data_IF_719239493284
#
_entry.id   IF_719239493284
#
_cell.length_a   1.000
_cell.length_b   1.000
_cell.length_c   1.000
_cell.angle_alpha   90.00
_cell.angle_beta   90.00
_cell.angle_gamma   90.00
#
_symmetry.space_group_name_H-M   'P 1'
#
loop_
_entity.id
_entity.type
_entity.pdbx_description
1 polymer ?
#
# COMPACT_ATOMS: atom_id res chain seq x y z
N UNK A 1 -18.64 24.55 -9.03
CA UNK A 1 -18.59 25.64 -10.28
C UNK A 1 -19.24 26.23 -10.11
N UNK A 2 -21.16 25.91 -9.77
CA UNK A 2 -22.05 26.88 -9.40
C UNK A 2 -21.88 28.09 -8.43
N UNK A 3 -21.43 27.66 -7.62
CA UNK A 3 -21.28 28.40 -5.93
C UNK A 3 -20.05 29.38 -5.97
N UNK A 4 -18.97 28.90 -6.58
CA UNK A 4 -18.18 29.86 -6.72
C UNK A 4 -17.83 30.39 -8.41
N UNK A 5 -18.96 30.35 -9.23
CA UNK A 5 -18.59 30.94 -10.25
C UNK A 5 -17.39 30.30 -11.28
N UNK A 6 -16.40 29.70 -10.74
CA UNK A 6 -14.94 29.26 -11.04
C UNK A 6 -15.09 27.80 -11.73
N UNK A 7 -14.35 27.30 -13.18
CA UNK A 7 -13.98 26.20 -13.38
C UNK A 7 -13.73 24.79 -11.94
N UNK A 8 -14.24 24.09 -11.78
CA UNK A 8 -13.57 23.05 -11.12
C UNK A 8 -13.72 21.53 -11.59
N UNK A 9 -12.83 21.07 -11.32
CA UNK A 9 -12.61 19.51 -11.50
C UNK A 9 -12.10 18.70 -10.51
N UNK A 10 -12.51 17.64 -10.35
CA UNK A 10 -12.32 16.44 -8.86
C UNK A 10 -11.80 15.17 -9.69
N UNK A 11 -11.45 14.66 -9.04
CA UNK A 11 -10.52 13.18 -9.54
C UNK A 11 -10.76 12.59 -7.79
N UNK A 12 -10.01 11.02 -8.40
CA UNK A 12 -9.40 10.36 -6.78
C UNK A 12 -8.41 10.86 -6.29
N UNK A 13 -8.28 10.40 -5.12
CA UNK A 13 -7.14 11.28 -3.81
C UNK A 13 -5.94 10.81 -4.48
N UNK A 14 -5.61 9.51 -4.90
CA UNK A 14 -4.54 9.07 -5.47
C UNK A 14 -3.69 8.97 -7.10
N UNK A 15 -4.84 9.61 -7.81
CA UNK A 15 -4.74 10.27 -9.06
C UNK A 15 -4.55 11.65 -8.79
N UNK A 16 -4.61 11.74 -7.96
CA UNK A 16 -4.35 13.58 -8.12
C UNK A 16 -3.01 13.71 -7.50
N UNK A 17 -2.79 12.74 -6.45
CA UNK A 17 -1.43 12.61 -6.27
C UNK A 17 -0.19 12.39 -7.11
N UNK A 18 -0.94 10.83 -7.82
CA UNK A 18 -0.11 10.76 -9.22
C UNK A 18 0.15 11.90 -10.04
N UNK A 19 -0.35 12.70 -10.34
CA UNK A 19 -0.09 13.71 -11.11
C UNK A 19 0.77 14.98 -10.71
N UNK A 20 0.94 15.66 -9.08
CA UNK A 20 1.41 15.89 -8.50
C UNK A 20 2.86 15.29 -8.54
N UNK A 21 2.51 14.24 -7.95
CA UNK A 21 4.00 13.49 -8.54
C UNK A 21 5.33 13.49 -9.65
N UNK A 22 4.21 13.13 -10.99
CA UNK A 22 3.99 13.26 -12.70
C UNK A 22 4.92 14.99 -12.22
N UNK A 23 3.80 15.63 -11.97
CA UNK A 23 4.22 17.02 -12.42
C UNK A 23 5.27 17.94 -11.48
N UNK A 24 5.66 17.79 -10.35
CA UNK A 24 7.08 18.51 -9.36
C UNK A 24 7.87 17.27 -8.59
N UNK A 25 7.47 15.97 -8.39
CA UNK A 25 7.56 15.34 -7.93
C UNK A 25 8.94 14.40 -8.54
N UNK A 26 8.63 12.72 -7.38
CA UNK A 26 9.43 11.99 -8.45
C UNK A 26 9.52 11.26 -9.77
N UNK A 27 8.30 11.71 -10.26
CA UNK A 27 8.00 11.09 -11.70
C UNK A 27 8.62 11.88 -12.37
N UNK A 28 8.67 13.54 -12.32
CA UNK A 28 9.82 14.12 -13.18
C UNK A 28 9.36 14.72 -14.29
N UNK A 29 8.01 14.80 -14.83
CA UNK A 29 6.81 15.52 -15.71
C UNK A 29 7.24 14.17 -16.69
N UNK A 30 7.32 12.90 -16.70
CA UNK A 30 7.43 11.15 -17.38
C UNK A 30 6.00 11.03 -18.18
N UNK A 31 6.05 10.86 -18.85
CA UNK A 31 4.84 10.52 -19.62
C UNK A 31 4.00 8.88 -19.18
N UNK A 32 5.12 8.22 -18.64
CA UNK A 32 4.22 6.86 -18.45
C UNK A 32 5.14 6.95 -16.76
N UNK A 33 3.97 7.11 -15.77
CA UNK A 33 4.27 6.85 -14.46
C UNK A 33 3.15 6.40 -13.40
N UNK A 34 3.70 5.22 -12.82
CA UNK A 34 2.50 4.65 -12.32
C UNK A 34 2.91 5.36 -10.57
N UNK A 35 2.10 5.69 -9.27
CA UNK A 35 2.30 6.07 -8.37
C UNK A 35 1.38 5.11 -7.63
N UNK A 36 1.87 4.37 -6.01
CA UNK A 36 1.35 4.08 -5.16
C UNK A 36 1.48 4.60 -3.76
N UNK A 37 0.57 4.58 -3.22
CA UNK A 37 0.18 5.31 -1.82
C UNK A 37 0.05 4.34 -0.71
N UNK A 38 0.75 4.31 0.46
CA UNK A 38 0.91 3.40 1.61
C UNK A 38 0.13 4.25 2.45
N UNK A 39 -1.37 4.24 3.06
CA UNK A 39 -1.37 4.85 4.34
C UNK A 39 -2.69 3.76 5.41
N UNK A 40 -4.11 4.78 5.56
CA UNK A 40 -4.68 3.83 5.75
C UNK A 40 -5.11 2.53 5.10
N UNK A 41 -5.22 2.59 3.49
CA UNK A 41 -5.47 1.76 2.65
C UNK A 41 -3.96 1.72 1.38
N UNK A 42 -4.21 1.22 0.56
CA UNK A 42 -3.36 1.57 -0.76
C UNK A 42 -4.08 1.78 -1.66
N UNK A 43 -3.51 3.11 -2.24
CA UNK A 43 -4.09 3.81 -3.08
C UNK A 43 -3.26 3.31 -4.72
N UNK A 44 -3.66 3.93 -5.75
CA UNK A 44 -2.63 4.38 -6.73
C UNK A 44 -3.36 4.77 -7.88
N UNK A 45 -2.41 5.46 -8.74
CA UNK A 45 -2.57 6.53 -9.59
C UNK A 45 -1.63 5.80 -10.97
N UNK A 46 -2.31 5.75 -12.43
CA UNK A 46 -1.59 5.00 -13.61
C UNK A 46 -1.83 6.41 -14.45
N UNK A 47 -0.46 6.52 -14.83
CA UNK A 47 -0.14 7.90 -16.40
C UNK A 47 0.68 6.65 -17.39
N UNK A 48 0.18 6.81 -18.36
CA UNK A 48 0.36 5.83 -19.95
C UNK A 48 -0.18 7.21 -20.87
N UNK A 49 1.65 7.27 -21.38
CA UNK A 49 1.01 7.91 -22.57
C UNK A 49 0.81 9.75 -22.29
N UNK A 50 1.13 9.99 -21.25
CA UNK A 50 0.98 11.30 -20.44
C UNK A 50 -0.76 11.47 -20.25
N UNK A 51 -1.62 10.58 -20.30
CA UNK A 51 -2.99 10.52 -19.98
C UNK A 51 -2.98 9.87 -18.53
N UNK A 52 -3.81 10.60 -17.85
CA UNK A 52 -4.24 9.63 -16.28
C UNK A 52 -5.51 8.26 -17.01
N UNK A 53 -4.93 7.13 -16.10
CA UNK A 53 -5.78 6.82 -16.45
C UNK A 53 -7.19 5.72 -15.45
N UNK A 54 -8.34 6.76 -16.11
CA UNK A 54 -9.91 6.13 -14.92
C UNK A 54 -10.23 4.79 -15.33
N UNK A 55 -9.63 4.23 -16.16
CA UNK A 55 -10.89 2.75 -16.57
C UNK A 55 -12.46 3.08 -16.85
N UNK A 56 -13.42 2.29 -17.49
CA UNK A 56 -14.66 2.31 -17.58
C UNK A 56 -15.36 3.04 -16.55
N UNK A 57 -15.02 2.90 -15.18
CA UNK A 57 -16.06 3.06 -14.04
C UNK A 57 -15.38 3.75 -13.22
N UNK A 58 -14.29 4.45 -13.69
CA UNK A 58 -13.08 5.39 -12.50
C UNK A 58 -12.90 4.62 -11.80
N UNK A 59 -12.36 3.45 -11.99
CA UNK A 59 -11.59 2.57 -11.15
C UNK A 59 -10.67 1.66 -11.58
N UNK A 60 -9.95 2.84 -12.76
CA UNK A 60 -8.41 2.56 -13.17
C UNK A 60 -7.54 3.01 -12.28
N UNK A 61 -6.51 2.27 -11.97
CA UNK A 61 -5.24 2.35 -11.38
C UNK A 61 -5.48 1.93 -9.14
N UNK A 62 -6.36 1.23 -9.40
CA UNK A 62 -7.36 0.33 -8.27
C UNK A 62 -6.09 -0.84 -7.21
N UNK A 63 -4.95 -0.06 -7.66
CA UNK A 63 -3.59 -1.60 -7.22
C UNK A 63 -3.55 -1.79 -5.78
N UNK A 64 -4.36 -1.03 -4.63
CA UNK A 64 -4.52 -1.86 -3.40
C UNK A 64 -5.29 -2.95 -3.75
N UNK A 65 -6.25 -3.21 -4.69
CA UNK A 65 -7.05 -4.82 -4.74
C UNK A 65 -6.32 -5.63 -5.85
N UNK A 66 -5.38 -5.42 -6.11
CA UNK A 66 -4.58 -6.44 -6.94
C UNK A 66 -4.20 -7.82 -6.04
N UNK A 67 -4.41 -9.00 -6.56
CA UNK A 67 -4.65 -9.96 -5.44
C UNK A 67 -3.05 -10.47 -5.71
N UNK A 68 -2.12 -10.70 -4.58
CA UNK A 68 -1.16 -10.67 -4.24
C UNK A 68 -0.71 -12.53 -3.74
N UNK A 69 -1.83 -12.72 -3.04
CA UNK A 69 -1.62 -13.62 -1.60
C UNK A 69 -3.54 -14.61 -2.02
N UNK A 70 -3.52 -15.39 -3.25
CA UNK A 70 -4.73 -16.44 -4.15
C UNK A 70 -4.74 -17.06 -3.01
N UNK A 71 -4.11 -18.18 -2.11
CA UNK A 71 -4.26 -19.05 -1.82
C UNK A 71 -5.14 -19.03 -0.45
N UNK A 72 -4.13 -18.35 0.49
CA UNK A 72 -4.36 -18.14 2.05
C UNK A 72 -4.36 -16.73 2.26
N UNK A 73 -5.22 -15.52 1.18
CA UNK A 73 -4.79 -14.31 1.47
C UNK A 73 -5.89 -13.97 2.44
N UNK A 74 -5.80 -12.69 3.27
CA UNK A 74 -6.76 -12.13 4.22
C UNK A 74 -8.31 -11.59 3.52
N UNK A 75 -9.46 -11.66 4.12
CA UNK A 75 -10.19 -10.62 3.42
C UNK A 75 -9.97 -9.77 3.34
N UNK A 76 -10.62 -8.85 2.66
CA UNK A 76 -10.48 -7.50 1.69
C UNK A 76 -12.12 -7.46 1.94
N UNK A 77 -12.21 -5.90 2.71
CA UNK A 77 -12.87 -4.71 2.56
C UNK A 77 -14.02 -4.74 0.99
N UNK A 78 -13.58 -4.74 -0.10
CA UNK A 78 -14.25 -5.17 -1.28
C UNK A 78 -14.63 -5.99 -1.85
N UNK A 79 -14.77 -7.38 -0.98
CA UNK A 79 -15.17 -8.73 -0.82
C UNK A 79 -14.53 -9.23 -1.54
N UNK A 80 -13.04 -9.39 -2.20
CA UNK A 80 -11.72 -10.57 -2.58
C UNK A 80 -11.03 -10.96 -0.96
N UNK A 81 -10.32 -11.71 -1.63
CA UNK A 81 -9.19 -12.57 -0.66
C UNK A 81 -8.17 -11.64 -1.06
N UNK A 82 -7.03 -11.53 -0.37
CA UNK A 82 -5.28 -11.24 -0.88
C UNK A 82 -5.46 -10.26 -1.33
N UNK A 83 -5.80 -9.25 -1.37
CA UNK A 83 -5.34 -7.86 -1.95
C UNK A 83 -4.47 -6.87 -1.46
N UNK A 84 -3.80 -6.30 -1.99
CA UNK A 84 -2.26 -5.73 -1.79
C UNK A 84 -2.60 -5.14 -0.76
N UNK A 85 -3.81 -4.44 -0.38
CA UNK A 85 -3.88 -3.46 0.77
C UNK A 85 -3.90 -4.05 2.12
N UNK A 86 -4.54 -5.26 1.86
CA UNK A 86 -4.31 -6.50 3.20
C UNK A 86 -3.42 -6.72 4.64
N UNK A 87 -2.27 -6.57 3.05
CA UNK A 87 -0.24 -6.79 3.83
C UNK A 87 0.14 -5.54 3.53
N UNK A 88 -0.32 -4.62 2.97
CA UNK A 88 0.63 -3.53 3.23
C UNK A 88 -0.10 -1.83 3.41
N UNK A 89 -1.00 -1.47 3.57
CA UNK A 89 -1.46 -0.69 4.00
C UNK A 89 -1.20 -0.53 6.00
N UNK A 90 -1.07 0.77 6.69
CA UNK A 90 -0.49 0.84 7.96
C UNK A 90 -1.27 -0.25 8.45
N UNK A 91 -2.52 -0.91 8.49
CA UNK A 91 -3.54 -1.77 9.61
C UNK A 91 -3.35 -3.19 8.73
N UNK A 92 -2.97 -3.56 6.99
CA UNK A 92 -2.11 -4.62 7.16
C UNK A 92 -0.57 -5.38 7.34
N UNK A 93 0.25 -4.04 7.72
CA UNK A 93 1.25 -4.40 8.46
C UNK A 93 1.45 -4.98 9.28
N UNK A 94 0.72 -4.40 10.31
CA UNK A 94 0.23 -4.69 11.77
C UNK A 94 -0.61 -6.20 11.79
N UNK A 95 -1.60 -6.06 11.04
CA UNK A 95 -1.97 -7.58 10.69
C UNK A 95 -0.72 -9.35 10.32
N UNK A 96 0.04 -8.58 9.48
CA UNK A 96 1.33 -9.40 8.97
C UNK A 96 1.96 -9.77 10.48
N UNK A 97 2.12 -8.36 10.97
CA UNK A 97 3.02 -8.85 12.56
C UNK A 97 1.66 -9.78 13.29
N UNK A 98 1.05 -9.88 13.59
CA UNK A 98 0.11 -10.80 14.49
C UNK A 98 0.16 -11.85 13.59
N UNK A 99 0.09 -11.95 12.49
CA UNK A 99 0.41 -13.36 12.18
C UNK A 99 1.45 -14.48 11.40
N UNK A 100 2.09 -13.46 11.82
CA UNK A 100 4.00 -13.86 12.11
C UNK A 100 4.38 -14.24 13.32
N UNK A 101 4.02 -13.39 14.69
CA UNK A 101 3.90 -13.63 15.83
C UNK A 101 3.93 -14.87 16.18
N UNK A 102 2.68 -15.49 16.05
CA UNK A 102 2.29 -17.20 15.98
C UNK A 102 2.99 -17.89 16.19
N UNK A 103 4.20 -17.74 14.88
CA UNK A 103 5.11 -18.64 14.95
C UNK A 103 6.93 -18.20 14.95
N UNK A 104 6.97 -17.22 15.31
CA UNK A 104 8.50 -16.46 15.91
C UNK A 104 8.69 -16.93 17.55
N UNK A 105 10.07 -17.97 17.05
CA UNK A 105 10.63 -18.05 18.47
C UNK A 105 11.63 -17.33 18.55
N UNK A 106 12.03 -15.71 18.22
CA UNK A 106 12.89 -14.98 19.09
C UNK A 106 12.50 -14.28 19.92
N UNK A 107 13.52 -12.85 20.49
CA UNK A 107 13.39 -12.34 21.04
C UNK A 107 13.01 -11.13 20.16
N UNK A 108 11.92 -10.07 20.54
CA UNK A 108 11.72 -8.83 19.54
C UNK A 108 10.73 -8.04 20.70
N UNK A 109 10.94 -6.68 20.72
CA UNK A 109 9.99 -6.01 21.40
C UNK A 109 8.53 -5.54 20.49
N UNK A 110 8.58 -5.75 19.52
CA UNK A 110 7.29 -5.52 18.37
C UNK A 110 6.50 -6.54 19.05
N UNK A 111 7.29 -8.41 18.80
CA UNK A 111 6.75 -9.59 18.80
C UNK A 111 6.23 -9.42 20.79
N UNK A 112 7.21 -8.95 21.30
CA UNK A 112 6.44 -8.81 22.84
C UNK A 112 4.95 -8.00 22.86
N UNK A 113 5.02 -6.46 22.22
CA UNK A 113 3.92 -6.27 22.35
C UNK A 113 3.07 -6.28 21.72
N UNK A 114 2.66 -7.16 20.44
CA UNK A 114 1.76 -7.83 19.70
C UNK A 114 1.23 -8.92 20.69
N UNK A 115 1.73 -9.63 21.09
CA UNK A 115 1.49 -10.69 22.39
C UNK A 115 0.51 -10.53 23.25
N UNK A 116 1.16 -9.53 24.17
CA UNK A 116 0.79 -8.51 25.57
C UNK A 116 -0.55 -7.77 25.08
N UNK A 117 -0.97 -7.92 23.59
CA UNK A 117 -2.34 -6.69 22.88
C UNK A 117 -1.97 -5.45 23.26
N UNK A 118 -0.70 -4.79 22.93
CA UNK A 118 -0.31 -3.43 22.98
C UNK A 118 -0.83 -3.01 21.90
N UNK A 119 -0.78 -1.95 21.80
CA UNK A 119 -0.81 -0.95 20.37
C UNK A 119 0.03 -0.77 19.55
N UNK A 120 0.51 -1.56 18.60
CA UNK A 120 1.39 -1.52 17.73
C UNK A 120 1.01 -0.77 16.34
N UNK A 121 1.74 0.15 15.69
CA UNK A 121 1.51 0.74 14.56
C UNK A 121 2.81 0.22 13.60
N UNK A 122 2.65 0.32 12.46
CA UNK A 122 3.40 0.14 11.12
C UNK A 122 4.84 0.77 11.62
N UNK A 123 4.68 1.95 11.82
CA UNK A 123 5.73 2.98 11.57
C UNK A 123 6.65 2.21 12.76
N UNK A 124 6.14 2.04 14.21
CA UNK A 124 7.10 1.20 15.71
C UNK A 124 7.65 -0.45 14.87
N UNK A 125 7.04 -0.83 14.16
CA UNK A 125 7.37 -1.91 13.35
C UNK A 125 8.67 -1.40 12.75
N UNK A 126 8.34 -0.41 11.61
CA UNK A 126 9.62 0.19 10.64
C UNK A 126 11.03 0.23 11.60
N UNK A 127 10.60 1.51 12.22
CA UNK A 127 11.64 1.96 13.44
C UNK A 127 12.50 0.60 13.70
N UNK A 128 11.73 -0.14 14.35
CA UNK A 128 12.42 -1.89 14.69
C UNK A 128 13.23 -2.96 13.98
N UNK A 129 12.42 -2.47 12.63
CA UNK A 129 13.00 -2.67 11.53
C UNK A 129 14.67 -2.58 11.62
N UNK A 130 15.28 -0.99 11.04
CA UNK A 130 15.92 -0.11 10.90
C UNK A 130 16.72 -0.23 12.18
N UNK A 131 16.53 -0.72 13.62
CA UNK A 131 17.18 -0.87 14.89
C UNK A 131 17.90 -2.57 14.91
N UNK A 132 17.91 -3.05 13.55
CA UNK A 132 17.79 -4.54 13.57
C UNK A 132 17.28 -5.52 14.55
N UNK A 133 16.10 -5.40 14.34
CA UNK A 133 14.66 -6.24 15.26
C UNK A 133 14.53 -7.30 14.35
N UNK A 134 14.97 -8.22 14.00
CA UNK A 134 14.76 -9.46 13.43
C UNK A 134 13.75 -10.33 13.20
N UNK A 135 12.73 -9.95 14.18
CA UNK A 135 10.98 -10.12 13.67
C UNK A 135 10.39 -9.29 13.04
N UNK A 136 11.15 -7.98 13.46
CA UNK A 136 10.28 -6.50 12.39
C UNK A 136 11.31 -6.79 11.23
N UNK A 137 12.21 -6.46 11.05
CA UNK A 137 13.08 -7.37 9.42
C UNK A 137 11.89 -8.55 8.42
N UNK A 138 11.90 -9.38 9.41
CA UNK A 138 10.89 -10.54 8.97
C UNK A 138 9.46 -9.85 8.01
N UNK A 139 9.21 -9.25 8.94
CA UNK A 139 7.26 -8.46 8.54
C UNK A 139 7.65 -7.33 7.15
N UNK A 140 9.28 -6.56 7.10
CA UNK A 140 9.27 -5.61 6.49
C UNK A 140 9.52 -6.48 4.67
N UNK A 141 10.20 -8.05 5.20
CA UNK A 141 10.45 -8.70 4.27
C UNK A 141 9.52 -9.45 3.14
N UNK A 142 8.70 -9.74 4.31
CA UNK A 142 7.22 -9.99 3.56
C UNK A 142 6.20 -9.19 3.03
N UNK A 143 6.20 -8.03 3.57
CA UNK A 143 5.40 -7.03 2.79
C UNK A 143 6.09 -6.43 1.68
N UNK A 144 7.41 -6.17 1.35
CA UNK A 144 8.25 -6.00 0.35
C UNK A 144 8.12 -6.99 -0.81
N UNK A 145 7.93 -7.95 -0.19
CA UNK A 145 7.91 -9.58 -0.77
C UNK A 145 6.41 -9.23 -2.12
N UNK A 146 5.38 -8.64 -1.52
CA UNK A 146 4.28 -8.21 -1.90
C UNK A 146 4.12 -7.51 -2.70
N UNK A 147 4.84 -6.36 -2.55
CA UNK A 147 4.85 -5.13 -2.86
C UNK A 147 5.51 -5.20 -4.36
N UNK A 148 6.98 -6.07 -4.52
CA UNK A 148 7.24 -6.30 -5.45
C UNK A 148 6.76 -7.23 -6.43
N UNK A 149 5.65 -8.22 -5.76
CA UNK A 149 5.24 -8.82 -7.14
C UNK A 149 3.99 -7.90 -7.53
N UNK A 150 3.02 -7.17 -6.93
CA UNK A 150 2.45 -6.24 -7.60
C UNK A 150 3.12 -5.24 -8.55
N UNK A 151 4.63 -4.62 -8.10
CA UNK A 151 4.46 -3.58 -8.92
C UNK A 151 5.52 -4.00 -9.93
N UNK A 152 6.64 -4.98 -10.05
CA UNK A 152 6.50 -6.09 -10.85
C UNK A 152 5.45 -6.26 -12.35
N UNK A 153 4.45 -6.99 -11.83
CA UNK A 153 3.48 -6.94 -12.88
C UNK A 153 2.86 -5.94 -13.36
N UNK A 154 3.17 -4.81 -12.35
CA UNK A 154 2.49 -3.95 -13.19
C UNK A 154 3.58 -3.14 -14.29
N UNK A 155 4.89 -3.57 -14.13
CA UNK A 155 6.09 -2.92 -14.91
C UNK A 155 5.96 -4.01 -15.96
N UNK A 156 6.07 -5.04 -16.18
CA UNK A 156 5.97 -5.86 -17.17
C UNK A 156 4.85 -5.74 -18.62
#
# INVERSE_FOLDING_TARGET
EKELGIPFAIDNDANVAALGERWVGAGANNRNVVFVTLGTGVGGGVIADGNLIHGVAGAGGEIGHIIVEPDTGFECTCGNKGCLETVASATGIVRIAHHLAEKYEGNSSIKAAVDNGEFVTSKDILVAATEGDKFADSIVDKVSKYLGLATANISN
#
